data_IF_003207950840
#
_entry.id   IF_003207950840
#
_cell.length_a   1.000
_cell.length_b   1.000
_cell.length_c   1.000
_cell.angle_alpha   90.00
_cell.angle_beta   90.00
_cell.angle_gamma   90.00
#
_symmetry.space_group_name_H-M   'P 1'
#
loop_
_entity.id
_entity.type
_entity.pdbx_description
1 polymer ?
#
# COMPACT_ATOMS: atom_id res chain seq x y z
N UNK A 1 3.81 -26.36 -2.33
CA UNK A 1 2.94 -25.93 -1.01
C UNK A 1 2.65 -24.51 -1.70
N UNK A 2 3.36 -23.49 -1.84
CA UNK A 2 3.29 -22.00 -2.50
C UNK A 2 2.67 -21.61 -3.76
N UNK A 3 2.32 -22.65 -4.54
CA UNK A 3 1.95 -21.96 -6.11
C UNK A 3 0.28 -22.74 -6.04
N UNK A 4 0.13 -23.25 -4.55
CA UNK A 4 -1.43 -23.82 -4.26
C UNK A 4 -1.91 -22.93 -3.52
N UNK A 5 -2.02 -21.78 -3.02
CA UNK A 5 -2.31 -20.55 -2.36
C UNK A 5 -2.58 -19.40 -3.03
N UNK A 6 -1.52 -19.39 -3.86
CA UNK A 6 -2.07 -18.32 -5.08
C UNK A 6 -3.10 -18.96 -5.63
N UNK A 7 -2.88 -19.95 -6.21
CA UNK A 7 -4.01 -20.11 -7.10
C UNK A 7 -5.20 -20.27 -6.43
N UNK A 8 -5.54 -20.89 -5.47
CA UNK A 8 -6.79 -20.95 -4.50
C UNK A 8 -7.34 -19.47 -4.36
N UNK A 9 -6.28 -18.09 -4.42
CA UNK A 9 -6.67 -17.07 -4.27
C UNK A 9 -7.01 -16.76 -5.79
N UNK A 10 -6.65 -17.05 -6.67
CA UNK A 10 -7.11 -16.56 -8.12
C UNK A 10 -8.46 -17.34 -8.15
N UNK A 11 -8.72 -18.40 -8.15
CA UNK A 11 -9.42 -19.35 -7.98
C UNK A 11 -11.02 -18.43 -7.22
N UNK A 12 -10.61 -18.09 -5.78
CA UNK A 12 -11.56 -17.20 -5.04
C UNK A 12 -12.13 -16.21 -5.89
N UNK A 13 -11.02 -15.64 -6.28
CA UNK A 13 -11.26 -14.49 -6.70
C UNK A 13 -12.34 -14.21 -7.95
N UNK A 14 -12.32 -15.20 -8.67
CA UNK A 14 -13.08 -15.51 -10.04
C UNK A 14 -14.33 -15.94 -9.54
N UNK A 15 -14.52 -16.75 -8.44
CA UNK A 15 -15.63 -17.24 -8.50
C UNK A 15 -15.95 -15.99 -7.47
N UNK A 16 -15.65 -15.29 -6.46
CA UNK A 16 -16.15 -13.77 -6.15
C UNK A 16 -17.08 -13.23 -7.72
N UNK A 17 -15.46 -13.03 -8.13
CA UNK A 17 -16.52 -11.91 -9.24
C UNK A 17 -18.03 -13.11 -10.08
N UNK A 18 -17.80 -14.23 -10.56
CA UNK A 18 -19.01 -14.50 -11.12
C UNK A 18 -20.20 -14.28 -9.67
N UNK A 19 -20.33 -15.13 -8.55
CA UNK A 19 -21.23 -15.14 -7.81
C UNK A 19 -21.42 -13.88 -7.49
N UNK A 20 -20.76 -12.47 -7.35
CA UNK A 20 -21.27 -11.12 -7.24
C UNK A 20 -21.80 -10.72 -8.49
N UNK A 21 -21.52 -11.22 -9.87
CA UNK A 21 -22.38 -10.81 -10.91
C UNK A 21 -23.96 -11.57 -10.85
N UNK A 22 -23.62 -12.90 -10.48
CA UNK A 22 -25.41 -13.43 -10.19
C UNK A 22 -26.20 -12.86 -9.40
N UNK A 23 -25.77 -12.42 -8.21
CA UNK A 23 -26.42 -11.47 -6.91
C UNK A 23 -26.37 -10.14 -7.71
N UNK A 24 -25.83 -9.34 -8.58
CA UNK A 24 -26.18 -8.56 -8.85
C UNK A 24 -27.24 -8.58 -9.97
N UNK A 25 -27.45 -9.84 -11.05
CA UNK A 25 -28.38 -9.76 -11.38
C UNK A 25 -29.85 -10.25 -10.80
N UNK A 26 -29.51 -10.72 -10.34
CA UNK A 26 -30.98 -11.61 -9.46
C UNK A 26 -31.56 -10.46 -8.45
N UNK A 27 -31.17 -9.82 -7.49
CA UNK A 27 -31.12 -8.73 -6.98
C UNK A 27 -30.94 -7.50 -7.25
N UNK A 28 -31.82 -6.79 -8.43
CA UNK A 28 -31.27 -5.82 -9.30
C UNK A 28 -31.76 -4.77 -7.86
N UNK A 29 -32.65 -4.26 -6.67
CA UNK A 29 -32.75 -3.69 -5.91
C UNK A 29 -31.38 -2.66 -5.02
N UNK A 30 -31.38 -1.68 -5.42
CA UNK A 30 -30.24 -1.62 -4.75
C UNK A 30 -29.93 -1.80 -3.13
N UNK A 31 -31.22 -1.76 -2.38
CA UNK A 31 -31.00 -1.85 -1.02
C UNK A 31 -30.98 -3.40 -0.49
N UNK A 32 -31.56 -4.75 -1.17
CA UNK A 32 -30.99 -5.66 -1.15
C UNK A 32 -30.20 -5.99 -1.85
N UNK A 33 -29.86 -5.47 -3.16
CA UNK A 33 -27.93 -6.01 -3.11
C UNK A 33 -27.20 -5.07 -2.15
N UNK A 34 -27.45 -3.99 -1.32
CA UNK A 34 -26.22 -4.14 -0.44
C UNK A 34 -26.49 -4.66 0.79
N UNK A 35 -27.77 -5.01 0.86
CA UNK A 35 -27.95 -5.85 1.88
C UNK A 35 -26.87 -7.25 2.12
N UNK A 36 -27.18 -7.72 0.82
CA UNK A 36 -26.05 -9.03 0.43
C UNK A 36 -24.87 -8.91 0.45
N UNK A 37 -24.51 -7.72 -0.20
CA UNK A 37 -23.09 -7.09 -0.18
C UNK A 37 -22.56 -7.31 1.26
N UNK A 38 -23.49 -6.69 2.16
CA UNK A 38 -23.07 -6.32 3.36
C UNK A 38 -22.90 -8.01 4.56
N UNK A 39 -23.35 -8.99 4.14
CA UNK A 39 -23.07 -9.89 4.66
C UNK A 39 -22.47 -10.52 4.02
N UNK A 40 -22.21 -10.60 2.65
CA UNK A 40 -21.15 -11.68 2.30
C UNK A 40 -19.28 -10.72 2.81
N UNK A 41 -19.44 -9.43 2.90
CA UNK A 41 -18.49 -8.69 2.96
C UNK A 41 -17.72 -9.05 4.54
N UNK A 42 -18.58 -9.81 5.12
CA UNK A 42 -18.52 -9.65 6.84
C UNK A 42 -17.16 -10.57 6.78
N UNK A 43 -17.21 -11.74 5.80
CA UNK A 43 -15.73 -12.52 5.81
C UNK A 43 -14.53 -11.89 5.67
N UNK A 44 -14.44 -11.28 4.47
CA UNK A 44 -13.71 -10.15 4.58
C UNK A 44 -13.25 -8.84 5.38
N UNK A 45 -14.00 -8.37 6.09
CA UNK A 45 -13.61 -7.70 7.43
C UNK A 45 -13.42 -8.35 8.43
N UNK A 46 -13.39 -9.64 9.03
CA UNK A 46 -12.93 -10.15 9.66
C UNK A 46 -12.09 -10.63 9.32
N UNK A 47 -11.45 -11.12 8.25
CA UNK A 47 -10.09 -10.87 7.89
C UNK A 47 -8.91 -10.13 7.81
N UNK A 48 -9.35 -8.81 7.52
CA UNK A 48 -8.99 -7.42 7.66
C UNK A 48 -8.69 -7.07 9.30
N UNK A 49 -9.38 -7.28 9.80
CA UNK A 49 -9.33 -7.31 11.75
C UNK A 49 -8.35 -7.97 12.11
N UNK A 50 -8.38 -9.36 11.77
CA UNK A 50 -7.20 -10.29 12.13
C UNK A 50 -6.08 -10.13 11.88
N UNK A 51 -5.50 -9.66 10.18
CA UNK A 51 -4.59 -8.96 10.22
C UNK A 51 -4.27 -7.78 10.89
N UNK A 52 -5.19 -6.64 10.85
CA UNK A 52 -4.78 -5.23 11.41
C UNK A 52 -4.29 -5.74 13.23
N UNK A 53 -4.78 -6.93 13.76
CA UNK A 53 -4.52 -7.10 15.04
C UNK A 53 -3.14 -7.35 15.13
N UNK A 54 -2.35 -7.89 14.44
CA UNK A 54 -1.19 -8.47 14.36
C UNK A 54 -0.25 -7.60 13.94
N UNK A 55 -0.61 -6.57 13.10
CA UNK A 55 0.74 -5.67 12.27
C UNK A 55 1.32 -4.91 13.35
N UNK A 56 0.59 -4.24 14.49
CA UNK A 56 1.06 -3.41 15.68
C UNK A 56 2.57 -4.08 16.14
N UNK A 57 2.06 -5.41 16.63
CA UNK A 57 2.94 -6.04 17.21
C UNK A 57 3.92 -6.67 16.58
N UNK A 58 3.91 -6.92 15.38
CA UNK A 58 4.45 -7.49 14.19
C UNK A 58 5.86 -6.31 14.19
N UNK A 59 5.20 -5.02 13.94
CA UNK A 59 6.25 -4.20 13.36
C UNK A 59 7.06 -3.61 14.86
N UNK A 60 6.35 -3.26 16.06
CA UNK A 60 7.19 -3.24 17.02
C UNK A 60 8.21 -4.14 17.30
N UNK A 61 8.07 -5.87 17.42
CA UNK A 61 9.04 -6.87 17.72
C UNK A 61 9.93 -6.64 16.69
N UNK A 62 10.00 -6.95 15.36
CA UNK A 62 10.83 -7.16 14.33
C UNK A 62 11.33 -5.83 14.21
N UNK A 63 10.86 -4.51 14.10
CA UNK A 63 12.04 -3.28 14.44
C UNK A 63 13.11 -3.38 15.34
N UNK A 64 12.57 -3.74 16.61
CA UNK A 64 13.03 -3.41 17.72
C UNK A 64 14.57 -4.42 17.94
N UNK A 65 14.09 -5.43 17.53
CA UNK A 65 14.70 -6.50 16.93
C UNK A 65 16.09 -6.05 15.98
N UNK A 66 15.47 -5.57 15.04
CA UNK A 66 16.01 -5.23 13.75
C UNK A 66 17.34 -3.96 14.43
N UNK A 67 16.95 -3.39 14.87
CA UNK A 67 17.37 -1.77 15.36
C UNK A 67 18.75 -2.21 16.50
N UNK A 68 18.57 -3.15 17.31
CA UNK A 68 19.26 -3.88 18.66
C UNK A 68 20.23 -4.95 18.11
N UNK A 69 19.96 -5.22 16.90
CA UNK A 69 21.03 -6.39 16.28
C UNK A 69 21.74 -5.35 15.40
N UNK A 70 21.27 -4.19 15.24
CA UNK A 70 22.28 -3.31 14.32
C UNK A 70 23.46 -2.78 15.22
N UNK A 71 23.83 -2.92 16.78
CA UNK A 71 25.22 -3.08 17.64
C UNK A 71 25.19 -1.13 17.27
N UNK A 72 24.77 -0.29 16.14
CA UNK A 72 25.24 0.55 16.14
C UNK A 72 24.58 1.56 15.28
N UNK A 73 23.70 2.93 16.37
CA UNK A 73 23.01 4.46 15.79
C UNK A 73 23.61 5.07 14.83
N UNK A 74 24.98 4.84 14.21
CA UNK A 74 24.97 5.39 12.80
C UNK A 74 24.70 4.78 11.68
N UNK A 75 24.53 3.02 12.02
CA UNK A 75 24.06 2.36 11.05
C UNK A 75 22.65 2.53 10.62
N UNK A 76 21.67 2.83 12.03
CA UNK A 76 20.21 3.15 11.92
C UNK A 76 20.02 4.23 10.91
N UNK A 77 20.59 5.41 11.09
CA UNK A 77 20.61 6.63 10.61
C UNK A 77 20.98 6.64 9.45
N UNK A 78 22.09 5.75 8.91
CA UNK A 78 22.05 5.71 7.25
C UNK A 78 21.43 5.17 6.33
N UNK A 79 20.81 3.72 7.76
CA UNK A 79 19.97 3.12 6.68
C UNK A 79 18.33 3.91 6.22
N UNK A 80 18.25 4.30 7.42
CA UNK A 80 17.34 5.22 7.17
C UNK A 80 17.26 6.55 6.36
N UNK A 81 18.38 7.40 6.49
CA UNK A 81 18.80 8.20 5.27
C UNK A 81 18.51 7.35 3.97
N UNK A 82 19.02 6.71 3.81
CA UNK A 82 18.80 5.44 2.27
C UNK A 82 17.74 5.38 1.84
N UNK A 83 16.64 4.87 3.02
CA UNK A 83 15.35 4.45 2.77
C UNK A 83 14.88 6.02 2.38
N UNK A 84 14.91 6.84 3.05
CA UNK A 84 14.07 8.07 3.04
C UNK A 84 14.33 9.11 1.55
N UNK A 85 15.78 8.71 1.27
CA UNK A 85 16.17 9.41 -0.02
C UNK A 85 15.25 8.37 -1.01
N UNK A 86 15.42 7.14 -0.69
CA UNK A 86 14.71 6.42 -1.80
C UNK A 86 12.82 6.60 -2.02
N UNK A 87 12.50 6.73 -0.84
CA UNK A 87 10.92 6.59 -0.74
C UNK A 87 10.36 8.35 -1.13
N UNK A 88 11.21 9.23 -1.16
CA UNK A 88 10.89 10.69 -1.52
C UNK A 88 11.19 10.56 -3.35
N UNK A 89 12.03 9.86 -3.55
CA UNK A 89 12.60 9.61 -5.18
C UNK A 89 11.33 8.62 -5.86
N UNK A 90 11.36 7.72 -5.43
CA UNK A 90 9.70 6.99 -5.87
C UNK A 90 8.76 7.47 -6.01
N UNK A 91 8.37 8.18 -4.66
CA UNK A 91 6.77 9.18 -4.85
C UNK A 91 7.25 10.28 -5.73
N UNK A 92 8.07 11.04 -5.57
CA UNK A 92 8.34 12.50 -7.12
C UNK A 92 8.20 11.47 -7.91
N UNK A 93 8.18 10.10 -8.39
CA UNK A 93 8.51 9.55 -9.78
C UNK A 93 6.92 9.34 -10.15
N UNK A 94 6.33 8.77 -9.09
CA UNK A 94 5.32 8.21 -9.17
C UNK A 94 3.84 9.48 -9.45
N UNK A 95 4.46 10.79 -8.44
CA UNK A 95 3.50 11.98 -8.81
C UNK A 95 3.65 12.25 -9.64
N UNK A 96 4.86 12.30 -10.54
CA UNK A 96 5.31 13.12 -11.67
C UNK A 96 4.67 11.77 -13.10
N UNK A 97 4.79 11.11 -12.61
CA UNK A 97 3.79 9.92 -13.92
C UNK A 97 2.80 10.44 -14.11
N UNK A 98 2.04 10.11 -13.12
CA UNK A 98 0.39 10.64 -13.22
C UNK A 98 0.08 11.59 -13.16
N UNK A 99 0.81 12.99 -13.06
CA UNK A 99 0.55 14.30 -13.69
C UNK A 99 1.18 13.78 -15.70
N UNK A 100 2.07 13.98 -15.48
CA UNK A 100 2.57 13.49 -17.37
C UNK A 100 1.17 12.86 -17.86
N UNK A 101 1.09 11.73 -17.11
CA UNK A 101 -0.54 10.85 -17.91
C UNK A 101 -1.87 11.47 -18.38
N UNK A 102 -1.90 12.24 -16.99
CA UNK A 102 -3.21 12.80 -16.82
C UNK A 102 -3.36 14.22 -18.12
N UNK A 103 -2.36 14.86 -18.10
CA UNK A 103 -1.87 15.70 -18.94
C UNK A 103 -1.85 15.25 -20.38
N UNK A 104 -1.62 14.46 -20.90
CA UNK A 104 -1.54 13.42 -22.44
C UNK A 104 -2.70 12.95 -22.56
N UNK A 105 -3.60 11.95 -21.77
CA UNK A 105 -4.73 11.19 -21.69
C UNK A 105 -5.86 11.88 -21.73
N UNK A 106 -5.73 12.79 -21.33
CA UNK A 106 -6.79 14.13 -19.99
C UNK A 106 -8.48 13.27 -20.03
N UNK A 107 -8.34 12.15 -19.27
CA UNK A 107 -9.37 11.11 -19.38
C UNK A 107 -11.03 12.31 -18.10
N UNK A 108 -10.36 13.67 -17.96
CA UNK A 108 -11.54 14.32 -17.78
C UNK A 108 -12.13 15.02 -18.64
N UNK A 109 -11.61 15.41 -20.01
CA UNK A 109 -12.42 15.78 -21.05
C UNK A 109 -13.60 15.30 -21.74
N UNK A 110 -14.39 15.79 -21.97
CA UNK A 110 -15.92 15.14 -22.83
C UNK A 110 -16.26 13.69 -21.96
N UNK A 111 -16.56 14.24 -20.41
CA UNK A 111 -16.69 12.80 -19.38
C UNK A 111 -18.74 13.42 -20.11
N UNK A 112 -19.18 12.17 -20.01
CA UNK A 112 -20.93 11.66 -20.64
C UNK A 112 -21.17 11.95 -19.02
N UNK A 113 -20.89 12.71 -18.20
CA UNK A 113 -21.42 12.48 -16.75
C UNK A 113 -21.74 13.33 -16.35
N UNK A 114 -23.20 13.92 -15.38
CA UNK A 114 -23.59 14.37 -15.09
C UNK A 114 -22.32 14.63 -13.70
N UNK A 115 -22.23 16.19 -14.17
CA UNK A 115 -21.20 16.21 -12.79
C UNK A 115 -22.03 16.96 -11.74
N UNK A 116 -21.44 16.40 -10.61
CA UNK A 116 -21.75 16.96 -8.92
C UNK A 116 -22.01 18.56 -9.03
N UNK A 117 -22.78 19.12 -8.35
CA UNK A 117 -22.94 20.77 -8.32
C UNK A 117 -21.87 20.49 -7.41
N UNK A 118 -21.33 21.84 -7.64
CA UNK A 118 -20.19 22.07 -6.75
C UNK A 118 -20.43 22.40 -5.50
N UNK A 119 -21.46 22.53 -4.88
CA UNK A 119 -21.39 23.01 -3.90
C UNK A 119 -22.16 21.80 -2.71
N UNK A 120 -21.99 20.74 -3.89
CA UNK A 120 -23.00 19.43 -2.94
C UNK A 120 -21.41 18.60 -1.89
N UNK A 121 -21.98 18.28 -0.61
CA UNK A 121 -20.95 17.77 0.41
C UNK A 121 -21.00 16.62 0.14
N UNK A 122 -18.98 15.87 0.32
CA UNK A 122 -18.76 15.02 0.26
C UNK A 122 -18.85 13.73 1.40
N UNK A 123 -19.59 14.69 2.85
CA UNK A 123 -19.62 14.14 3.80
C UNK A 123 -17.92 13.32 4.68
N UNK A 124 -16.87 13.51 3.29
CA UNK A 124 -15.59 13.56 4.67
C UNK A 124 -14.78 14.59 5.29
N UNK A 125 -14.64 13.99 5.98
CA UNK A 125 -13.89 14.84 7.22
C UNK A 125 -12.99 15.46 6.59
N UNK A 126 -12.32 16.32 6.24
CA UNK A 126 -10.93 17.15 5.92
C UNK A 126 -10.78 17.63 7.12
N UNK A 127 -9.55 16.75 7.24
CA UNK A 127 -8.81 17.64 8.35
C UNK A 127 -7.43 18.67 7.85
N UNK A 128 -7.39 19.83 8.65
CA UNK A 128 -6.58 20.71 7.72
C UNK A 128 -5.39 20.11 7.89
N UNK A 129 -4.47 19.02 7.08
CA UNK A 129 -3.06 18.90 7.10
C UNK A 129 -2.07 19.90 7.31
N UNK A 130 -1.91 20.02 8.62
CA UNK A 130 -0.57 21.19 8.87
C UNK A 130 0.78 20.58 8.77
N UNK A 131 1.78 20.80 8.85
CA UNK A 131 3.04 20.63 8.39
C UNK A 131 3.03 20.22 10.17
N UNK A 132 2.58 21.45 10.94
CA UNK A 132 2.88 21.54 12.52
C UNK A 132 2.31 20.09 12.78
N UNK A 133 0.86 19.58 12.73
CA UNK A 133 0.33 18.36 13.24
C UNK A 133 0.97 17.18 12.61
N UNK A 134 1.35 16.86 11.43
CA UNK A 134 2.01 15.87 10.46
C UNK A 134 3.61 15.57 11.47
N UNK A 135 4.14 16.94 12.20
CA UNK A 135 5.35 16.38 12.69
C UNK A 135 4.89 16.20 14.44
N UNK A 136 3.91 16.87 15.26
CA UNK A 136 3.04 16.49 16.01
C UNK A 136 2.72 15.03 16.39
N UNK A 137 2.37 14.58 15.29
CA UNK A 137 1.88 12.84 15.38
C UNK A 137 3.16 11.97 14.45
N UNK A 138 4.21 12.69 14.45
CA UNK A 138 5.07 11.57 14.35
C UNK A 138 5.70 11.21 15.51
N UNK A 139 5.28 11.59 16.65
CA UNK A 139 5.44 11.25 17.80
C UNK A 139 4.56 10.72 18.91
N UNK A 140 4.38 9.33 19.63
CA UNK A 140 3.26 9.27 20.12
C UNK A 140 2.95 9.54 21.48
N UNK A 141 1.69 10.02 22.09
CA UNK A 141 1.32 10.32 23.23
C UNK A 141 1.76 9.46 24.46
N UNK A 142 1.13 8.08 23.33
CA UNK A 142 1.66 6.95 24.35
C UNK A 142 1.32 5.92 23.53
N UNK A 143 2.58 4.70 23.49
CA UNK A 143 2.64 3.62 22.82
C UNK A 143 1.45 2.50 22.50
N UNK A 144 0.60 2.67 23.77
CA UNK A 144 -0.16 1.63 23.52
C UNK A 144 -1.48 2.02 22.89
N UNK A 145 -1.60 3.55 22.51
CA UNK A 145 -2.43 3.88 21.91
C UNK A 145 -1.87 4.04 20.70
N UNK A 146 -1.23 4.35 20.23
CA UNK A 146 -0.50 3.83 18.99
C UNK A 146 -0.27 2.57 18.82
N UNK A 147 -0.46 1.47 19.28
CA UNK A 147 -1.02 0.26 19.02
C UNK A 147 -2.07 -0.48 18.75
N UNK A 148 -3.35 0.84 19.66
CA UNK A 148 -4.54 0.37 19.86
C UNK A 148 -4.92 0.87 18.78
N UNK A 149 -4.54 1.80 18.07
CA UNK A 149 -5.01 3.03 16.92
C UNK A 149 -4.17 2.38 15.48
N UNK A 150 -3.34 1.64 15.56
CA UNK A 150 -2.92 0.89 14.37
C UNK A 150 -1.56 1.89 13.90
N UNK A 151 -1.25 2.95 14.43
CA UNK A 151 -0.83 4.24 13.73
C UNK A 151 0.96 4.01 13.44
N UNK A 152 0.91 2.82 12.52
CA UNK A 152 2.34 2.66 12.06
C UNK A 152 3.58 3.14 12.10
N UNK A 153 3.25 4.46 11.20
CA UNK A 153 4.27 5.88 12.02
C UNK A 153 4.84 5.53 13.55
N UNK A 154 4.16 5.90 14.08
CA UNK A 154 3.86 6.24 15.64
C UNK A 154 4.52 5.23 16.05
N UNK A 155 4.07 3.84 15.86
CA UNK A 155 5.09 2.65 16.14
C UNK A 155 6.39 2.25 15.76
N UNK A 156 6.52 2.69 14.73
CA UNK A 156 8.05 3.02 14.04
C UNK A 156 8.74 4.02 14.82
N UNK A 157 8.22 5.06 14.97
CA UNK A 157 9.37 6.08 16.08
C UNK A 157 9.91 5.43 17.15
N UNK A 158 8.69 5.06 18.02
CA UNK A 158 8.91 4.40 19.52
C UNK A 158 9.99 3.41 19.38
N UNK A 159 9.72 2.13 18.21
CA UNK A 159 10.17 1.12 18.42
C UNK A 159 11.85 1.22 17.82
N UNK A 160 11.99 2.26 17.16
CA UNK A 160 13.49 3.29 16.72
C UNK A 160 13.94 3.32 18.31
N UNK A 161 13.44 4.20 19.09
CA UNK A 161 13.89 4.67 20.24
C UNK A 161 14.67 3.50 21.04
N UNK A 162 13.61 2.41 21.56
CA UNK A 162 13.62 1.09 22.09
C UNK A 162 14.68 0.55 22.02
N UNK A 163 14.87 0.15 20.57
CA UNK A 163 15.87 -0.98 20.40
C UNK A 163 17.06 -0.11 20.08
N UNK A 164 17.16 1.52 20.44
CA UNK A 164 18.80 1.78 20.12
C UNK A 164 18.83 1.98 21.89
N UNK A 165 17.98 2.39 22.63
CA UNK A 165 18.60 2.09 24.05
C UNK A 165 18.27 0.39 23.96
N UNK A 166 17.91 -0.05 23.53
CA UNK A 166 18.16 -2.25 23.90
C UNK A 166 19.79 -1.65 23.50
N UNK A 167 20.06 -1.54 22.24
CA UNK A 167 21.44 -1.37 21.46
C UNK A 167 22.55 -0.87 22.42
N UNK A 168 22.08 0.02 23.04
CA UNK A 168 22.94 0.93 23.98
C UNK A 168 23.18 -0.07 25.84
N UNK A 169 22.48 -0.83 25.70
CA UNK A 169 22.40 -1.15 27.01
C UNK A 169 23.45 -2.47 27.14
N UNK A 170 22.97 -3.00 25.94
CA UNK A 170 24.02 -4.24 25.57
C UNK A 170 23.62 -5.74 26.16
N UNK A 171 24.90 -6.23 26.77
CA UNK A 171 24.30 -7.73 27.45
C UNK A 171 23.25 -7.07 28.35
N UNK A 172 22.59 -6.12 28.96
CA UNK A 172 21.67 -6.03 30.04
C UNK A 172 20.30 -6.19 29.67
N UNK A 173 20.39 -5.94 28.20
CA UNK A 173 18.96 -5.96 27.36
C UNK A 173 18.84 -7.39 26.45
N UNK A 174 19.89 -8.00 26.73
CA UNK A 174 20.05 -9.08 25.52
C UNK A 174 18.53 -9.89 26.12
N UNK A 175 18.07 -10.50 27.43
CA UNK A 175 17.05 -11.17 27.33
C UNK A 175 15.94 -11.00 27.06
N UNK A 176 15.90 -9.06 27.17
CA UNK A 176 14.57 -8.62 26.47
C UNK A 176 14.43 -8.40 25.37
N UNK A 177 15.25 -8.43 24.48
CA UNK A 177 15.65 -8.32 22.71
C UNK A 177 15.48 -10.01 22.43
N UNK A 178 15.86 -10.96 23.28
CA UNK A 178 15.67 -12.19 22.80
C UNK A 178 14.24 -13.30 23.32
N UNK A 179 13.27 -12.10 24.02
CA UNK A 179 11.97 -12.37 24.51
C UNK A 179 10.99 -11.63 23.63
N UNK A 180 11.65 -10.91 22.65
CA UNK A 180 10.64 -9.57 21.92
C UNK A 180 10.84 -10.66 20.16
N UNK A 181 12.07 -11.25 19.88
CA UNK A 181 12.33 -12.37 19.11
C UNK A 181 11.21 -13.25 19.23
N UNK A 182 11.49 -14.03 20.16
CA UNK A 182 10.38 -14.82 20.20
C UNK A 182 8.79 -14.69 20.32
N UNK A 183 8.69 -13.03 20.63
CA UNK A 183 7.08 -12.69 20.48
C UNK A 183 7.37 -12.52 18.75
N UNK A 184 7.68 -11.88 18.11
CA UNK A 184 7.84 -12.00 16.44
C UNK A 184 7.98 -12.76 15.95
N UNK A 185 8.46 -14.31 16.47
CA UNK A 185 8.29 -15.73 15.75
C UNK A 185 6.66 -16.23 15.96
N UNK A 186 6.12 -16.17 16.99
CA UNK A 186 4.96 -16.39 17.57
C UNK A 186 3.71 -15.57 16.48
N UNK A 187 3.99 -14.14 16.79
CA UNK A 187 3.23 -12.96 15.86
C UNK A 187 3.27 -13.84 13.89
N UNK A 188 4.18 -13.78 13.80
CA UNK A 188 4.66 -14.56 12.16
C UNK A 188 4.26 -15.97 12.22
N UNK A 189 3.90 -17.09 13.50
CA UNK A 189 2.99 -18.00 13.21
C UNK A 189 1.35 -17.85 13.54
N UNK A 190 1.29 -16.72 14.17
CA UNK A 190 -0.67 -16.34 13.87
C UNK A 190 -0.60 -15.66 12.53
N UNK A 191 -0.10 -15.13 11.98
CA UNK A 191 0.09 -14.72 10.76
C UNK A 191 -0.24 -16.10 9.45
N UNK A 192 1.03 -16.85 9.53
CA UNK A 192 -0.33 -18.20 8.84
C UNK A 192 -0.90 -19.18 8.77
N UNK A 193 -1.54 -18.77 10.46
CA UNK A 193 -3.20 -18.75 10.52
C UNK A 193 -4.37 -18.28 9.64
N UNK A 194 -3.88 -17.04 10.04
CA UNK A 194 -4.33 -15.90 9.21
C UNK A 194 -4.40 -15.75 7.44
N UNK A 195 -3.26 -16.32 7.19
CA UNK A 195 -3.21 -16.27 5.88
C UNK A 195 -4.09 -17.63 5.35
N UNK A 196 -4.24 -18.57 5.92
CA UNK A 196 -5.49 -19.20 5.64
C UNK A 196 -6.53 -19.22 5.14
N UNK A 197 -7.48 -17.80 5.44
CA UNK A 197 -8.70 -17.38 5.53
C UNK A 197 -8.78 -16.30 4.04
N UNK A 198 -7.13 -16.29 3.49
CA UNK A 198 -7.24 -15.13 2.61
C UNK A 198 -8.02 -15.62 1.20
N UNK A 199 -7.95 -16.67 1.18
CA UNK A 199 -9.00 -17.15 -0.28
C UNK A 199 -10.30 -16.35 -0.12
N UNK A 200 -10.64 -17.16 1.19
CA UNK A 200 -12.23 -16.70 1.56
C UNK A 200 -12.64 -15.35 1.14
N UNK A 201 -12.01 -14.84 1.92
CA UNK A 201 -11.60 -13.14 2.25
C UNK A 201 -11.74 -13.02 1.05
N UNK A 202 -10.87 -12.79 -0.18
CA UNK A 202 -10.66 -12.40 -1.51
C UNK A 202 -12.10 -12.91 -2.24
N UNK A 203 -12.55 -13.85 -2.12
CA UNK A 203 -13.56 -13.83 -2.82
C UNK A 203 -15.20 -13.18 -2.12
N UNK A 204 -15.16 -13.00 -0.65
CA UNK A 204 -16.33 -12.10 -0.11
C UNK A 204 -15.92 -10.90 -1.01
N UNK A 205 -14.51 -10.38 -0.41
CA UNK A 205 -14.47 -8.84 -1.09
C UNK A 205 -15.15 -8.69 -2.45
N UNK A 206 -14.54 -9.57 -3.57
CA UNK A 206 -14.82 -9.62 -5.06
C UNK A 206 -16.42 -9.46 -5.18
N UNK A 207 -17.25 -10.64 -4.57
CA UNK A 207 -18.23 -11.19 -4.51
C UNK A 207 -19.25 -9.53 -4.16
N UNK A 208 -18.69 -9.29 -2.71
CA UNK A 208 -19.87 -7.79 -2.73
C UNK A 208 -19.70 -6.46 -3.37
N UNK A 209 -18.31 -6.54 -3.78
CA UNK A 209 -18.39 -5.36 -4.95
C UNK A 209 -18.93 -5.61 -6.47
N UNK A 210 -18.98 -6.78 -6.61
CA UNK A 210 -19.65 -6.83 -7.91
C UNK A 210 -21.20 -6.89 -7.39
N UNK A 211 -21.33 -7.34 -6.69
CA UNK A 211 -23.28 -7.53 -6.29
C UNK A 211 -23.49 -5.82 -6.16
N UNK A 212 -23.03 -4.92 -5.40
CA UNK A 212 -23.22 -3.33 -5.60
C UNK A 212 -23.33 -2.95 -6.25
N UNK A 213 -21.82 -2.80 -7.31
CA UNK A 213 -21.90 -2.10 -8.20
C UNK A 213 -21.94 -2.59 -9.77
N UNK A 214 -22.46 -3.80 -9.80
CA UNK A 214 -22.18 -4.76 -11.10
C UNK A 214 -20.76 -4.63 -11.96
N UNK A 215 -20.64 -4.99 -13.00
CA UNK A 215 -19.75 -4.71 -14.06
C UNK A 215 -20.05 -3.32 -14.70
N UNK A 216 -21.62 -2.95 -15.02
CA UNK A 216 -22.01 -1.72 -16.01
C UNK A 216 -20.74 -0.36 -15.25
N UNK A 217 -20.67 -0.13 -14.08
CA UNK A 217 -19.87 0.89 -13.78
C UNK A 217 -18.59 0.97 -14.29
N UNK A 218 -17.86 -0.38 -14.57
CA UNK A 218 -16.41 -0.30 -15.23
C UNK A 218 -16.81 0.03 -16.80
N UNK A 219 -17.68 -0.03 -17.77
CA UNK A 219 -17.92 0.62 -18.72
C UNK A 219 -18.35 1.63 -18.99
N UNK A 220 -19.20 2.46 -17.85
CA UNK A 220 -19.28 3.75 -17.44
C UNK A 220 -18.07 4.45 -17.43
N UNK A 221 -16.86 3.95 -16.58
CA UNK A 221 -15.77 4.82 -16.80
C UNK A 221 -14.67 3.98 -16.71
N UNK A 222 -14.71 3.16 -18.04
CA UNK A 222 -14.02 2.49 -18.72
C UNK A 222 -12.32 3.24 -19.42
N UNK A 223 -12.80 4.74 -19.87
CA UNK A 223 -11.90 5.00 -20.20
C UNK A 223 -10.85 5.63 -19.06
N UNK A 224 -11.83 6.24 -17.81
CA UNK A 224 -10.92 6.64 -16.70
C UNK A 224 -9.88 5.41 -16.14
N UNK A 225 -10.92 4.05 -15.59
CA UNK A 225 -10.14 3.10 -15.51
C UNK A 225 -8.84 2.50 -16.21
N UNK A 226 -9.26 2.51 -17.40
CA UNK A 226 -8.06 1.94 -18.35
C UNK A 226 -7.04 2.48 -18.28
N UNK A 227 -7.19 3.91 -18.14
CA UNK A 227 -5.71 4.93 -18.23
C UNK A 227 -5.28 5.06 -16.96
N UNK A 228 -5.94 4.78 -16.02
CA UNK A 228 -5.13 4.46 -14.56
C UNK A 228 -4.43 3.70 -14.52
N UNK A 229 -5.19 2.68 -15.31
CA UNK A 229 -4.28 1.57 -14.57
C UNK A 229 -3.07 0.75 -15.79
N UNK A 230 -3.44 1.30 -16.82
CA UNK A 230 -2.61 1.93 -17.78
C UNK A 230 -1.02 2.72 -17.59
N UNK A 231 -0.98 3.26 -15.85
CA UNK A 231 -0.42 4.29 -16.05
C UNK A 231 0.52 3.27 -14.50
N UNK A 232 -0.20 2.76 -14.01
CA UNK A 232 -0.02 1.92 -12.90
C UNK A 232 0.66 0.62 -13.76
N UNK A 233 0.30 0.32 -14.46
CA UNK A 233 1.58 -0.78 -15.36
C UNK A 233 2.68 -0.19 -16.19
N UNK A 234 2.83 1.07 -16.03
CA UNK A 234 3.69 2.28 -16.49
C UNK A 234 4.67 1.90 -15.45
N UNK A 235 3.98 2.35 -14.35
CA UNK A 235 5.23 2.43 -13.23
C UNK A 235 5.76 1.11 -12.70
N UNK A 236 4.74 -0.13 -12.31
CA UNK A 236 5.56 -1.15 -12.77
C UNK A 236 6.56 -1.59 -13.37
N UNK A 237 6.55 -1.30 -14.30
CA UNK A 237 7.13 -1.72 -15.71
C UNK A 237 8.64 -0.80 -15.11
N UNK A 238 8.84 0.55 -14.79
CA UNK A 238 10.04 1.15 -14.57
C UNK A 238 10.32 1.28 -13.46
N UNK A 239 9.47 0.60 -12.16
CA UNK A 239 9.90 -0.17 -11.03
C UNK A 239 10.52 -1.44 -10.92
N UNK A 240 10.27 -2.20 -11.85
CA UNK A 240 10.93 -3.29 -12.48
C UNK A 240 12.38 -3.23 -13.30
N UNK A 241 12.53 -2.05 -13.67
CA UNK A 241 13.36 -1.71 -15.00
C UNK A 241 14.44 -1.39 -14.14
N UNK A 242 14.05 -0.77 -12.82
CA UNK A 242 15.02 0.05 -11.57
C UNK A 242 15.89 -0.66 -10.96
N UNK A 243 14.73 -1.95 -10.49
CA UNK A 243 15.46 -2.71 -10.23
C UNK A 243 16.10 -3.67 -10.99
N UNK A 244 15.84 -4.21 -12.19
CA UNK A 244 17.22 -4.84 -13.14
C UNK A 244 18.06 -4.14 -12.95
N UNK A 245 18.22 -3.14 -13.48
CA UNK A 245 19.58 -1.58 -13.10
C UNK A 245 20.27 -2.36 -12.32
N UNK A 246 19.80 -2.05 -11.01
CA UNK A 246 20.29 -2.46 -9.95
C UNK A 246 20.47 -3.84 -9.66
N UNK A 247 19.65 -5.09 -9.33
CA UNK A 247 20.09 -6.19 -9.55
C UNK A 247 20.35 -7.13 -10.43
N UNK A 248 20.32 -6.89 -11.86
CA UNK A 248 20.08 -7.60 -13.02
C UNK A 248 18.83 -8.23 -13.15
N UNK A 249 19.32 -9.87 -13.35
CA UNK A 249 18.00 -10.95 -13.54
C UNK A 249 17.76 -11.45 -12.34
N UNK A 250 18.43 -10.76 -10.91
CA UNK A 250 18.03 -11.41 -9.50
C UNK A 250 16.70 -10.59 -9.75
N UNK A 251 16.45 -9.65 -10.26
CA UNK A 251 14.87 -8.81 -10.14
C UNK A 251 14.08 -9.88 -10.72
N UNK A 252 13.92 -10.82 -11.51
CA UNK A 252 12.49 -11.87 -11.50
C UNK A 252 12.73 -13.12 -10.63
N UNK A 253 13.85 -12.80 -9.91
CA UNK A 253 13.14 -13.91 -8.57
C UNK A 253 12.56 -12.51 -7.16
N UNK A 254 12.77 -11.64 -7.36
CA UNK A 254 11.88 -10.42 -6.00
C UNK A 254 10.45 -9.91 -7.04
N UNK A 255 10.35 -10.82 -8.47
CA UNK A 255 9.33 -10.43 -8.80
C UNK A 255 8.38 -10.98 -8.72
N UNK A 256 8.92 -12.79 -8.60
CA UNK A 256 8.56 -14.04 -8.40
C UNK A 256 8.03 -14.26 -6.96
N UNK A 257 8.74 -13.69 -6.00
CA UNK A 257 8.36 -13.80 -4.51
C UNK A 257 7.18 -12.98 -4.13
N UNK A 258 7.03 -11.45 -4.58
CA UNK A 258 5.92 -10.42 -4.18
C UNK A 258 4.52 -10.99 -5.36
N UNK A 259 4.61 -11.81 -6.22
CA UNK A 259 2.82 -12.41 -6.46
C UNK A 259 2.15 -12.67 -5.59
N UNK A 260 2.06 -13.46 -4.90
CA UNK A 260 1.44 -13.76 -3.59
C UNK A 260 0.83 -12.32 -2.64
N UNK A 261 2.11 -11.60 -2.45
CA UNK A 261 1.32 -10.17 -1.55
C UNK A 261 0.60 -9.41 -2.55
N UNK A 262 1.38 -9.13 -3.39
CA UNK A 262 0.91 -8.40 -4.55
C UNK A 262 -0.99 -9.31 -5.06
N UNK A 263 -1.33 -9.69 -5.18
CA UNK A 263 -2.64 -10.73 -5.09
C UNK A 263 -3.02 -10.33 -4.08
N UNK A 264 -2.75 -10.79 -2.91
CA UNK A 264 -3.50 -10.42 -1.55
C UNK A 264 -3.91 -9.04 -1.66
N UNK A 265 -2.76 -8.02 -1.77
CA UNK A 265 -3.22 -6.57 -1.63
C UNK A 265 -4.12 -6.08 -3.17
N UNK A 266 -3.83 -6.74 -4.22
CA UNK A 266 -4.90 -6.66 -5.16
C UNK A 266 -6.55 -6.76 -4.61
N UNK A 267 -6.38 -7.79 -4.34
CA UNK A 267 -8.41 -8.34 -3.94
C UNK A 267 -8.79 -7.76 -2.85
N UNK A 268 -7.83 -7.54 -1.83
CA UNK A 268 -8.31 -6.54 -0.74
C UNK A 268 -8.46 -5.39 -0.51
N UNK A 269 -7.72 -5.17 -1.84
CA UNK A 269 -7.25 -3.42 -1.86
C UNK A 269 -6.96 -2.46 -0.56
N UNK A 270 -6.31 -3.88 0.08
CA UNK A 270 -5.15 -3.43 1.12
C UNK A 270 -3.78 -3.55 1.08
N UNK A 271 -2.72 -2.71 1.10
CA UNK A 271 -1.40 -2.91 1.22
C UNK A 271 -0.72 -3.71 2.76
N UNK A 272 -1.73 -3.40 3.58
CA UNK A 272 -1.20 -3.78 4.76
C UNK A 272 -1.83 -4.91 5.47
N UNK A 273 -2.82 -5.86 4.70
CA UNK A 273 -3.12 -6.77 4.23
C UNK A 273 -2.16 -7.80 4.50
N UNK A 274 -1.43 -7.24 2.93
CA UNK A 274 0.17 -7.81 2.57
C UNK A 274 1.22 -7.73 3.13
N UNK A 275 1.32 -7.08 4.21
CA UNK A 275 2.54 -6.56 4.72
C UNK A 275 3.20 -7.98 5.45
N UNK A 276 2.67 -8.78 6.35
CA UNK A 276 3.01 -9.56 7.08
C UNK A 276 3.87 -10.78 5.91
N UNK A 277 2.84 -11.15 4.44
CA UNK A 277 3.10 -11.72 3.97
C UNK A 277 4.23 -10.93 3.15
N UNK A 278 4.52 -9.75 2.82
CA UNK A 278 5.49 -9.06 2.18
C UNK A 278 6.74 -9.47 2.71
N UNK A 279 6.44 -9.07 4.15
CA UNK A 279 8.26 -9.77 4.87
C UNK A 279 9.01 -11.38 5.03
N UNK A 280 7.60 -11.95 4.99
CA UNK A 280 7.98 -13.91 4.83
C UNK A 280 8.57 -13.93 3.58
N UNK A 281 8.20 -12.93 2.68
CA UNK A 281 8.80 -13.15 1.05
C UNK A 281 9.95 -12.92 0.88
N UNK A 282 10.53 -11.70 1.24
CA UNK A 282 11.46 -10.83 1.54
C UNK A 282 12.43 -11.46 1.92
N UNK A 283 12.09 -12.27 3.33
CA UNK A 283 13.23 -13.11 4.21
C UNK A 283 13.63 -14.32 3.42
N UNK A 284 13.23 -14.53 2.18
CA UNK A 284 13.09 -15.19 1.10
C UNK A 284 14.49 -14.86 -0.36
N UNK A 285 14.43 -13.85 0.03
CA UNK A 285 15.38 -13.01 -0.85
C UNK A 285 17.01 -12.90 -0.20
N UNK A 286 18.33 -12.39 -0.97
CA UNK A 286 19.56 -12.83 -0.09
C UNK A 286 19.65 -11.35 0.67
N UNK A 287 19.00 -10.58 1.56
CA UNK A 287 18.93 -9.79 2.28
C UNK A 287 18.66 -9.94 3.85
N UNK A 288 19.54 -9.06 4.90
CA UNK A 288 19.70 -9.74 5.85
C UNK A 288 17.75 -9.13 6.86
N UNK A 289 17.39 -9.89 7.74
CA UNK A 289 16.43 -9.27 8.56
C UNK A 289 16.33 -7.77 9.28
N UNK A 290 17.35 -7.75 9.74
CA UNK A 290 17.74 -6.36 10.13
C UNK A 290 17.63 -5.24 8.82
N UNK A 291 17.69 -5.14 7.87
CA UNK A 291 17.39 -4.01 6.58
C UNK A 291 15.81 -4.25 6.16
N UNK A 292 15.30 -5.60 6.24
CA UNK A 292 13.56 -5.91 6.30
C UNK A 292 12.46 -4.94 7.62
N UNK A 293 13.36 -5.80 8.39
CA UNK A 293 12.94 -5.49 9.80
C UNK A 293 12.48 -4.23 9.89
N UNK A 294 13.72 -3.15 9.02
CA UNK A 294 13.37 -1.60 9.60
C UNK A 294 13.02 -1.04 8.48
N UNK A 295 12.95 -1.23 6.79
CA UNK A 295 13.05 -0.54 6.22
C UNK A 295 11.52 -0.56 5.63
N UNK A 296 11.16 -2.11 5.63
CA UNK A 296 9.70 -2.57 4.94
C UNK A 296 8.34 -1.58 5.92
N UNK A 297 8.43 -1.97 7.07
CA UNK A 297 7.64 -0.98 8.06
C UNK A 297 7.76 0.60 8.08
N UNK A 298 9.03 1.26 7.85
CA UNK A 298 8.96 2.53 7.27
C UNK A 298 8.08 2.88 6.16
N UNK A 299 8.38 2.35 4.82
CA UNK A 299 7.92 1.82 3.52
C UNK A 299 6.26 2.36 3.70
N UNK A 300 6.05 1.48 4.13
CA UNK A 300 4.09 1.33 4.24
C UNK A 300 3.94 2.64 4.92
N UNK A 301 4.55 3.63 5.20
CA UNK A 301 4.15 4.95 5.91
C UNK A 301 4.64 5.78 5.02
N UNK A 302 5.70 5.96 4.16
CA UNK A 302 6.53 7.03 3.26
C UNK A 302 6.77 6.88 2.26
N UNK A 303 6.55 5.25 2.01
CA UNK A 303 6.22 5.19 0.49
C UNK A 303 5.28 4.06 -0.56
N UNK A 304 4.04 5.19 -0.82
CA UNK A 304 3.13 4.54 -1.10
C UNK A 304 2.84 5.03 -2.53
N UNK A 305 3.78 4.50 -3.34
CA UNK A 305 3.91 5.19 -5.09
C UNK A 305 1.91 4.58 -5.70
N UNK A 306 1.55 3.69 -5.14
CA UNK A 306 0.47 3.42 -6.12
C UNK A 306 -0.81 4.47 -5.64
N UNK A 307 -0.42 4.78 -4.66
CA UNK A 307 -1.39 6.04 -4.26
C UNK A 307 -0.94 7.20 -4.49
N UNK A 308 0.53 8.01 -4.29
CA UNK A 308 0.88 9.12 -4.89
C UNK A 308 0.48 9.12 -6.40
N UNK A 309 0.81 8.52 -7.04
CA UNK A 309 0.20 8.26 -8.66
C UNK A 309 -1.25 8.74 -8.57
N UNK A 310 -2.36 7.95 -7.76
CA UNK A 310 -3.40 8.04 -7.71
C UNK A 310 -4.17 9.39 -7.26
N UNK A 311 -2.98 9.89 -6.16
CA UNK A 311 -3.50 11.13 -5.46
C UNK A 311 -3.14 12.61 -6.76
N UNK A 312 -2.45 12.10 -7.66
CA UNK A 312 -2.03 13.41 -8.94
C UNK A 312 -3.45 13.21 -10.26
N UNK A 313 -3.13 11.65 -10.52
CA UNK A 313 -4.38 11.45 -11.37
C UNK A 313 -5.48 11.73 -11.39
N UNK A 314 -5.94 11.49 -9.79
CA UNK A 314 -7.64 12.21 -9.71
C UNK A 314 -7.83 13.23 -9.35
N UNK A 315 -6.69 14.53 -9.21
CA UNK A 315 -6.84 15.83 -8.46
C UNK A 315 -7.30 16.22 -10.24
N UNK A 316 -6.14 15.81 -10.87
CA UNK A 316 -6.50 16.19 -12.38
C UNK A 316 -7.07 16.35 -12.87
N UNK A 317 -7.84 14.97 -12.97
CA UNK A 317 -9.07 14.28 -14.06
C UNK A 317 -10.22 15.28 -13.12
N UNK A 318 -10.08 15.56 -11.66
CA UNK A 318 -11.26 16.20 -11.36
C UNK A 318 -11.51 17.44 -11.42
N UNK A 319 -10.05 18.33 -11.84
CA UNK A 319 -9.92 19.53 -12.48
C UNK A 319 -10.40 19.74 -13.96
N UNK A 320 -9.80 18.49 -14.17
CA UNK A 320 -10.02 18.43 -16.19
C UNK A 320 -11.55 18.13 -16.38
N UNK A 321 -12.30 17.43 -15.65
CA UNK A 321 -13.82 17.43 -15.56
C UNK A 321 -14.10 18.45 -14.98
N UNK A 322 -14.06 19.78 -14.22
CA UNK A 322 -14.97 20.92 -14.48
C UNK A 322 -14.34 21.84 -15.54
N UNK A 323 -13.36 21.74 -16.38
CA UNK A 323 -12.64 22.63 -17.08
C UNK A 323 -11.77 23.56 -16.43
N UNK A 324 -11.52 23.01 -15.07
CA UNK A 324 -10.45 23.75 -14.94
C UNK A 324 -9.02 23.62 -15.49
N UNK A 325 -8.60 24.89 -15.85
CA UNK A 325 -7.02 24.74 -16.14
C UNK A 325 -5.72 24.97 -15.47
N UNK A 326 -5.27 23.70 -14.64
CA UNK A 326 -3.74 24.36 -14.17
C UNK A 326 -3.26 24.29 -14.44
N UNK A 327 -2.24 25.69 -14.57
CA UNK A 327 -0.86 25.90 -15.12
C UNK A 327 0.41 25.52 -14.71
N UNK A 328 0.90 24.84 -15.77
CA UNK A 328 2.19 23.77 -15.17
C UNK A 328 2.89 23.95 -13.78
N UNK A 329 3.10 25.56 -13.42
CA UNK A 329 3.95 26.07 -12.39
C UNK A 329 2.68 25.84 -10.86
N UNK A 330 1.22 26.07 -11.15
CA UNK A 330 0.56 25.33 -10.17
C UNK A 330 0.23 23.71 -9.90
N UNK A 331 0.79 22.87 -11.49
CA UNK A 331 0.83 21.60 -10.89
C UNK A 331 2.09 21.16 -10.14
N UNK A 332 2.94 21.66 -10.53
CA UNK A 332 4.47 21.34 -9.66
C UNK A 332 4.14 21.91 -7.95
N UNK A 333 3.61 22.66 -7.86
CA UNK A 333 3.31 23.46 -6.68
C UNK A 333 2.08 22.13 -5.75
N UNK A 334 0.94 21.51 -6.57
CA UNK A 334 0.05 20.22 -5.95
C UNK A 334 1.27 18.97 -5.84
N UNK A 335 1.55 18.93 -6.90
CA UNK A 335 2.80 17.99 -6.34
C UNK A 335 3.63 18.07 -5.08
N UNK A 336 3.97 19.12 -4.92
CA UNK A 336 4.71 19.23 -3.81
C UNK A 336 3.57 19.43 -2.65
N UNK A 337 2.65 19.77 -2.78
CA UNK A 337 1.72 19.73 -1.59
C UNK A 337 1.19 18.07 -0.88
N UNK A 338 0.89 17.68 -2.43
CA UNK A 338 0.67 15.92 -2.23
C UNK A 338 1.90 15.23 -1.58
N UNK A 339 3.17 15.27 -1.85
CA UNK A 339 3.79 14.69 -1.26
C UNK A 339 3.95 14.69 0.28
N UNK A 340 3.99 16.00 0.25
CA UNK A 340 3.76 16.73 2.07
C UNK A 340 2.74 15.82 2.52
N UNK A 341 1.48 16.36 2.34
CA UNK A 341 0.20 15.44 3.07
C UNK A 341 0.60 14.15 2.95
N UNK A 342 0.77 13.35 1.59
CA UNK A 342 0.68 12.39 1.77
C UNK A 342 1.44 11.36 2.86
N UNK A 343 2.01 12.12 3.46
CA UNK A 343 2.76 11.42 4.43
C UNK A 343 2.39 11.23 5.59
N UNK A 344 0.87 11.83 5.67
CA UNK A 344 -0.19 11.36 7.17
C UNK A 344 -0.99 10.28 6.43
N UNK A 345 -0.66 10.19 5.84
CA UNK A 345 -2.27 8.88 5.16
C UNK A 345 -2.18 7.83 5.66
N UNK A 346 -1.13 7.13 6.68
CA UNK A 346 -1.50 6.20 7.61
C UNK A 346 -2.39 5.99 8.42
N UNK A 347 -2.51 4.44 8.14
CA UNK A 347 -3.95 4.39 9.24
C UNK A 347 -5.30 4.20 8.53
N UNK A 348 -5.66 5.17 8.01
CA UNK A 348 -7.30 5.88 7.49
C UNK A 348 -8.15 5.23 6.46
N UNK A 349 -8.86 4.53 6.40
CA UNK A 349 -9.78 3.97 5.13
C UNK A 349 -9.93 5.06 4.29
N UNK A 350 -9.34 4.91 2.81
CA UNK A 350 -9.97 5.94 1.99
C UNK A 350 -9.26 7.05 1.95
N UNK A 351 -7.88 6.90 2.98
CA UNK A 351 -7.01 8.42 3.06
C UNK A 351 -6.53 8.92 1.76
N UNK A 352 -6.32 8.24 0.89
CA UNK A 352 -6.01 9.03 -0.49
C UNK A 352 -7.00 9.99 -1.43
N UNK A 353 -8.79 10.10 -0.44
CA UNK A 353 -9.67 11.17 -0.56
C UNK A 353 -9.46 11.88 -0.43
N UNK A 354 -9.22 11.82 1.13
CA UNK A 354 -9.19 12.74 1.97
C UNK A 354 -8.09 13.56 1.51
N UNK A 355 -6.90 13.25 1.25
CA UNK A 355 -5.52 13.83 0.64
C UNK A 355 -6.13 14.80 -0.53
N UNK A 356 -7.15 14.05 -1.14
CA UNK A 356 -7.65 14.28 -2.81
C UNK A 356 -8.43 15.66 -2.46
N UNK A 357 -9.22 15.24 -1.34
CA UNK A 357 -10.06 16.70 -1.33
C UNK A 357 -9.17 17.78 -0.60
N UNK A 358 -8.25 17.60 0.53
CA UNK A 358 -8.23 18.90 0.36
C UNK A 358 -6.88 19.37 -0.31
N UNK A 359 -6.29 18.94 -1.11
CA UNK A 359 -5.92 18.95 -2.32
C UNK A 359 -6.62 20.14 -3.30
N UNK A 360 -7.35 19.36 -3.29
CA UNK A 360 -8.53 20.46 -4.29
C UNK A 360 -9.00 21.40 -3.58
N UNK A 361 -8.95 21.59 -2.57
CA UNK A 361 -9.88 22.83 -1.55
C UNK A 361 -8.38 23.96 -1.87
N UNK A 362 -7.18 23.34 -1.72
CA UNK A 362 -5.95 24.65 -2.09
C UNK A 362 -5.95 25.03 -3.28
N UNK A 363 -6.88 24.54 -4.16
CA UNK A 363 -6.03 25.06 -5.89
C UNK A 363 -8.23 25.23 -6.04
N UNK A 364 -8.65 25.61 -5.39
CA UNK A 364 -10.29 26.30 -5.78
C UNK A 364 -10.52 24.89 -6.74
N UNK A 365 -10.35 23.85 -6.34
CA UNK A 365 -11.45 22.97 -7.38
C UNK A 365 -12.45 22.63 -6.85
N UNK A 366 -14.05 22.50 -6.72
CA UNK A 366 -14.77 21.42 -6.45
C UNK A 366 -14.70 20.42 -5.47
N UNK A 367 -15.02 20.08 -4.13
CA UNK A 367 -14.87 19.05 -3.47
C UNK A 367 -15.81 18.17 -3.80
N UNK A 368 -16.55 18.47 -4.47
CA UNK A 368 -18.11 17.41 -5.29
C UNK A 368 -17.38 16.84 -5.87
N UNK A 369 -16.00 17.18 -6.95
CA UNK A 369 -15.66 16.35 -7.58
C UNK A 369 -15.22 14.78 -7.39
N UNK A 370 -15.33 14.64 -5.74
CA UNK A 370 -15.12 13.28 -5.36
C UNK A 370 -16.20 12.44 -5.66
N UNK A 371 -17.23 12.91 -5.56
CA UNK A 371 -18.66 11.89 -5.74
C UNK A 371 -17.96 11.37 -7.33
N UNK A 372 -17.66 11.99 -8.36
CA UNK A 372 -17.51 11.43 -9.63
C UNK A 372 -15.92 9.89 -9.47
N UNK A 373 -15.54 9.58 -8.24
CA UNK A 373 -14.00 9.24 -8.29
C UNK A 373 -14.80 7.65 -7.00
N UNK A 374 -15.35 8.13 -5.80
CA UNK A 374 -15.99 7.51 -5.10
C UNK A 374 -16.76 5.87 -5.41
N UNK A 375 -17.64 6.19 -6.38
CA UNK A 375 -17.96 4.69 -6.94
C UNK A 375 -17.15 3.71 -7.82
N UNK A 376 -16.27 4.23 -7.83
CA UNK A 376 -14.86 3.43 -8.79
C UNK A 376 -13.66 3.46 -7.69
N UNK A 377 -13.83 4.20 -6.59
CA UNK A 377 -12.45 3.82 -5.91
C UNK A 377 -12.00 2.50 -5.03
N UNK A 378 -13.13 1.89 -5.09
CA UNK A 378 -12.56 0.34 -4.70
C UNK A 378 -11.58 -0.02 -5.57
N UNK A 379 -12.31 -0.30 -7.40
CA UNK A 379 -11.16 -0.91 -8.34
C UNK A 379 -9.72 0.04 -8.29
N UNK A 380 -10.04 1.45 -8.44
CA UNK A 380 -8.74 1.85 -8.16
C UNK A 380 -7.78 1.61 -7.07
N UNK A 381 -8.46 1.66 -5.77
CA UNK A 381 -7.64 0.85 -4.61
C UNK A 381 -7.08 -0.56 -4.49
N UNK A 382 -7.53 -1.25 -5.39
CA UNK A 382 -6.98 -2.46 -5.60
C UNK A 382 -5.57 -2.31 -6.25
N UNK A 383 -5.33 -1.60 -7.49
CA UNK A 383 -4.81 -1.51 -8.19
C UNK A 383 -3.35 -0.67 -7.58
N UNK A 384 -3.48 0.48 -6.56
CA UNK A 384 -2.43 1.20 -6.23
C UNK A 384 -1.99 0.40 -5.10
N UNK A 385 -2.63 -0.17 -3.91
CA UNK A 385 -2.82 -1.40 -2.89
C UNK A 385 -1.58 -2.43 -3.42
N UNK A 386 -1.79 -2.59 -4.56
CA UNK A 386 -0.42 -4.12 -5.19
C UNK A 386 0.81 -3.12 -5.90
N UNK A 387 0.15 -1.82 -6.06
CA UNK A 387 1.17 -0.82 -6.31
C UNK A 387 2.50 -0.31 -4.92
N UNK A 388 2.02 0.05 -4.04
CA UNK A 388 2.61 0.00 -2.85
C UNK A 388 3.75 -1.55 -2.25
N UNK A 389 2.80 -2.49 -2.64
CA UNK A 389 3.79 -3.79 -2.47
C UNK A 389 5.12 -3.73 -3.05
N UNK A 390 4.68 -3.86 -4.39
CA UNK A 390 6.03 -3.72 -5.33
C UNK A 390 6.85 -2.74 -4.68
N UNK A 391 6.55 -1.40 -5.08
CA UNK A 391 7.52 -0.63 -4.75
C UNK A 391 8.10 -0.72 -3.28
N UNK A 392 7.20 -0.61 -2.11
CA UNK A 392 7.76 -1.38 -0.90
C UNK A 392 8.83 -2.39 -0.91
N UNK A 393 8.75 -3.18 -1.52
CA UNK A 393 9.57 -4.80 -1.82
C UNK A 393 10.65 -4.21 -2.23
N UNK A 394 10.57 -3.44 -3.61
CA UNK A 394 11.72 -3.03 -3.98
C UNK A 394 12.65 -1.92 -3.16
N UNK A 395 12.03 -1.06 -2.35
CA UNK A 395 12.67 -0.05 -1.38
C UNK A 395 13.43 -0.75 -0.61
N UNK A 396 12.90 -1.70 -0.09
CA UNK A 396 13.97 -2.90 0.82
C UNK A 396 15.25 -3.39 0.18
N UNK A 397 14.37 -3.87 -0.76
CA UNK A 397 16.21 -4.45 -1.69
C UNK A 397 17.05 -3.37 -2.08
N UNK A 398 16.72 -2.67 -2.88
CA UNK A 398 17.42 -1.67 -3.20
C UNK A 398 18.52 -1.33 -1.93
N UNK A 399 17.92 -0.73 -0.80
CA UNK A 399 18.24 -0.09 0.33
C UNK A 399 19.38 -1.17 0.84
N UNK A 400 19.17 -2.23 1.04
CA UNK A 400 20.01 -3.56 1.06
C UNK A 400 21.14 -3.39 0.39
N UNK A 401 21.06 -3.35 -0.73
CA UNK A 401 22.10 -3.18 -2.41
C UNK A 401 22.71 -1.62 -1.89
N UNK A 402 22.61 -0.96 -1.25
CA UNK A 402 22.83 0.26 -0.90
C UNK A 402 23.57 0.51 0.13
N UNK A 403 23.23 -0.31 0.99
CA UNK A 403 24.54 -0.99 2.54
C UNK A 403 25.12 -1.83 2.04
N UNK A 404 25.50 -2.44 0.97
CA UNK A 404 26.48 -3.80 0.27
C UNK A 404 26.03 -4.74 0.83
N UNK A 405 25.31 -5.03 1.31
CA UNK A 405 25.11 -6.43 1.10
C UNK A 405 25.40 -7.22 0.12
N UNK A 406 25.76 -8.60 -0.60
CA UNK A 406 25.87 -9.27 -1.32
C UNK A 406 24.76 -9.69 -1.75
N UNK A 407 23.91 -9.46 -2.74
CA UNK A 407 22.67 -10.38 -3.24
C UNK A 407 23.53 -11.56 -4.03
N UNK A 408 24.55 -12.61 -2.98
CA UNK A 408 24.45 -13.70 -3.16
C UNK A 408 23.54 -15.17 -3.43
N UNK A 409 22.58 -15.92 -4.87
CA UNK A 409 22.22 -16.29 -4.45
C UNK A 409 23.15 -17.01 -4.37
N UNK A 410 22.67 -18.84 -3.76
CA UNK A 410 23.40 -20.16 -4.02
C UNK A 410 23.21 -20.49 -5.68
N UNK A 411 24.05 -20.53 -6.42
CA UNK A 411 23.96 -21.17 -7.68
C UNK A 411 22.43 -22.25 -7.94
N UNK A 412 21.98 -22.44 -8.65
CA UNK A 412 21.07 -23.67 -8.66
C UNK A 412 21.66 -24.62 -8.98
N UNK A 413 21.69 -25.88 -7.56
CA UNK A 413 22.11 -26.88 -7.63
C UNK A 413 22.35 -27.61 -9.21
N UNK A 414 23.08 -27.26 -10.06
CA UNK A 414 23.04 -28.63 -11.40
C UNK A 414 22.41 -29.44 -11.28
N UNK A 415 21.15 -29.58 -11.80
CA UNK A 415 20.91 -31.11 -12.10
C UNK A 415 21.76 -32.23 -12.13
N UNK A 416 21.84 -33.33 -11.20
CA UNK A 416 23.06 -34.39 -11.83
C UNK A 416 22.57 -34.75 -13.28
N UNK A 417 23.37 -34.52 -14.31
CA UNK A 417 22.98 -35.08 -15.89
C UNK A 417 22.96 -36.72 -15.56
N UNK A 418 22.01 -36.81 -15.92
CA UNK A 418 21.46 -38.40 -15.90
C UNK A 418 22.17 -39.15 -17.10
N UNK A 419 23.02 -39.84 -16.57
CA UNK A 419 24.44 -40.50 -17.50
C UNK A 419 23.17 -41.65 -18.10
#
# INVERSE_FOLDING_TARGET
MRSRLTAIILIGMILGILVGYACHILWPDPATAKTIADYISLFTDVFLRLIKMIIAPLVFSTLVVGVAHMGDTKSVGRIGAKAMIWFVGASLVSLLLGMVLVNLLRPGDNLNLPLPDAQASTNLKVTSLSMKEFVAHLVPRSIVEAMATNEILQIVVFSLFFGVACASMGERARKLVEGIEELSHVILSITGYIMKLAPIAVFASMAAIITTQGLGILVTYGKFVLEFYFGLVLLWCLLIAVGFLIFGHHSFRLVNLIREPFLLAFSTASSEAAYPKTMEQLEKFPISKKIISFVLPMGYSFNLDGSMMYCTFATLFIAQAYNIVLPLGQQITMLLLLMLTSKGMAGVPRASLVVIAATLASFNIPEAGLLLIIGIDQFLDMGRSATNVIGNTLATAVVAKWEGEKVHLPEPALRPRVA
#
